data_IF_231333379155
#
_entry.id   IF_231333379155
#
_cell.length_a   1.000
_cell.length_b   1.000
_cell.length_c   1.000
_cell.angle_alpha   90.00
_cell.angle_beta   90.00
_cell.angle_gamma   90.00
#
_symmetry.space_group_name_H-M   'P 1'
#
loop_
_entity.id
_entity.type
_entity.pdbx_description
1 polymer ?
#
# COMPACT_ATOMS: atom_id res chain seq x y z
N UNK A 1 6.92 -12.18 -9.69
CA UNK A 1 5.79 -11.30 -9.18
C UNK A 1 5.21 -12.70 -8.48
N UNK A 2 4.75 -12.02 -6.88
CA UNK A 2 3.57 -13.51 -6.47
C UNK A 2 2.50 -13.49 -7.38
N UNK A 3 2.04 -14.58 -6.89
CA UNK A 3 0.74 -14.88 -7.46
C UNK A 3 -0.46 -13.92 -7.34
N UNK A 4 -0.99 -13.97 -8.41
CA UNK A 4 -2.63 -12.68 -7.71
C UNK A 4 -2.01 -10.84 -7.63
N UNK A 5 -1.04 -11.08 -8.07
CA UNK A 5 -0.43 -9.36 -7.36
C UNK A 5 -0.23 -9.01 -8.96
N UNK A 6 -0.03 -7.55 -9.21
CA UNK A 6 0.14 -6.94 -10.25
C UNK A 6 0.75 -5.63 -9.82
N UNK A 7 1.38 -4.85 -10.55
CA UNK A 7 2.07 -3.22 -10.53
C UNK A 7 1.28 -2.78 -11.17
N UNK A 8 1.11 -1.07 -10.68
CA UNK A 8 0.68 0.33 -11.16
C UNK A 8 1.33 1.42 -10.85
N UNK A 9 1.50 2.43 -11.24
CA UNK A 9 1.85 3.33 -10.92
C UNK A 9 1.21 4.77 -11.96
N UNK A 10 1.53 6.13 -11.28
CA UNK A 10 0.64 7.68 -11.82
C UNK A 10 1.34 7.58 -12.96
N UNK A 11 3.13 7.61 -13.16
CA UNK A 11 3.76 7.53 -13.87
C UNK A 11 4.48 6.36 -14.72
N UNK A 12 4.28 6.20 -16.13
CA UNK A 12 5.25 5.15 -16.71
C UNK A 12 6.56 4.99 -16.39
N UNK A 13 7.13 5.67 -15.32
CA UNK A 13 8.77 6.00 -15.44
C UNK A 13 8.86 6.13 -14.22
N UNK A 14 10.59 6.19 -13.77
CA UNK A 14 11.32 6.21 -12.54
C UNK A 14 11.02 5.32 -11.39
N UNK A 15 10.28 4.06 -11.92
CA UNK A 15 10.10 3.25 -10.63
C UNK A 15 10.19 1.53 -10.92
N UNK A 16 11.17 1.38 -9.93
CA UNK A 16 11.25 0.24 -9.76
C UNK A 16 11.09 -1.41 -8.71
N UNK A 17 9.79 -2.44 -9.43
CA UNK A 17 9.33 -3.30 -8.64
C UNK A 17 10.45 -4.41 -8.19
N UNK A 18 9.95 -5.10 -6.96
CA UNK A 18 11.35 -6.46 -6.55
C UNK A 18 10.49 -7.13 -6.41
N UNK A 19 10.16 -8.24 -6.38
CA UNK A 19 9.94 -9.30 -5.79
C UNK A 19 11.16 -10.04 -5.28
N UNK A 20 11.26 -10.48 -3.80
CA UNK A 20 12.15 -12.00 -3.53
C UNK A 20 11.32 -13.08 -2.95
N UNK A 21 11.61 -14.27 -3.58
CA UNK A 21 10.49 -15.27 -3.17
C UNK A 21 11.24 -15.95 -1.80
N UNK A 22 12.58 -15.92 -1.82
CA UNK A 22 13.39 -16.68 -0.46
C UNK A 22 12.65 -15.63 0.50
N UNK A 23 12.91 -14.37 0.60
CA UNK A 23 12.19 -13.36 1.54
C UNK A 23 11.15 -13.47 1.72
N UNK A 24 10.34 -13.57 1.08
CA UNK A 24 8.64 -13.65 0.66
C UNK A 24 7.75 -12.18 0.80
N UNK A 25 9.00 -11.08 0.28
CA UNK A 25 9.54 -9.67 0.37
C UNK A 25 8.91 -9.25 -0.89
N UNK A 26 8.05 -8.02 -1.30
CA UNK A 26 8.00 -7.10 -2.46
C UNK A 26 8.74 -5.82 -1.79
N UNK A 27 8.98 -5.08 -2.95
CA UNK A 27 9.28 -4.07 -2.77
C UNK A 27 9.22 -2.78 -4.10
N UNK A 28 9.47 -1.40 -3.50
CA UNK A 28 8.84 -0.75 -4.22
C UNK A 28 10.16 0.76 -4.07
N UNK A 29 10.84 0.80 -5.62
CA UNK A 29 11.75 2.16 -5.22
C UNK A 29 11.29 2.72 -6.62
N UNK A 30 11.55 4.47 -5.64
CA UNK A 30 11.07 5.26 -6.71
C UNK A 30 12.56 6.59 -6.92
N UNK A 31 13.08 6.39 -8.12
CA UNK A 31 13.72 7.66 -8.13
C UNK A 31 13.77 9.23 -7.69
N UNK A 32 14.70 9.66 -7.07
CA UNK A 32 14.66 11.15 -6.46
C UNK A 32 14.38 12.03 -7.51
N UNK A 33 14.44 11.63 -8.60
CA UNK A 33 14.58 12.82 -9.83
C UNK A 33 13.15 12.51 -11.16
N UNK A 34 12.23 11.46 -10.37
CA UNK A 34 11.12 11.24 -11.03
C UNK A 34 10.02 10.86 -9.75
N UNK A 35 9.90 11.78 -8.62
CA UNK A 35 8.47 11.24 -7.92
C UNK A 35 7.43 10.21 -8.44
N UNK A 36 6.40 9.67 -7.44
CA UNK A 36 5.98 8.85 -7.89
C UNK A 36 4.51 8.18 -6.80
N UNK A 37 3.75 8.18 -7.35
CA UNK A 37 2.88 6.96 -6.40
C UNK A 37 2.69 5.73 -7.35
N UNK A 38 3.12 4.62 -6.43
CA UNK A 38 3.67 3.40 -7.17
C UNK A 38 2.74 2.26 -5.93
N UNK A 39 2.25 1.27 -6.59
CA UNK A 39 1.43 0.21 -5.72
C UNK A 39 1.95 -0.93 -6.30
N UNK A 40 1.97 -2.27 -5.16
CA UNK A 40 1.40 -3.73 -5.91
C UNK A 40 0.15 -3.87 -5.40
N UNK A 41 -0.54 -4.46 -6.19
CA UNK A 41 -2.04 -4.52 -6.01
C UNK A 41 -2.72 -5.59 -6.35
N UNK A 42 -3.45 -6.36 -5.33
CA UNK A 42 -4.37 -7.33 -5.89
C UNK A 42 -5.58 -7.27 -5.46
N UNK A 43 -6.63 -8.02 -6.46
CA UNK A 43 -8.06 -7.97 -6.17
C UNK A 43 -7.81 -9.38 -5.34
N UNK A 44 -9.34 -9.51 -4.22
CA UNK A 44 -9.24 -10.27 -3.65
C UNK A 44 -10.78 -9.95 -2.93
N UNK A 45 -11.42 -11.45 -3.04
CA UNK A 45 -13.17 -11.99 -2.88
C UNK A 45 -13.13 -11.78 -1.56
N UNK A 46 -14.12 -10.85 -1.26
CA UNK A 46 -14.36 -10.39 0.62
C UNK A 46 -16.10 -11.13 0.84
N UNK A 47 -16.43 -11.30 1.77
CA UNK A 47 -17.39 -11.56 2.42
C UNK A 47 -18.45 -9.61 2.31
N UNK A 48 -19.83 -9.74 1.94
CA UNK A 48 -20.20 -8.28 2.28
C UNK A 48 -21.16 -8.24 3.74
N UNK A 49 -20.97 -6.89 4.07
CA UNK A 49 -21.23 -6.74 5.35
C UNK A 49 -20.29 -7.30 6.62
N UNK A 50 -18.85 -7.41 6.28
CA UNK A 50 -18.48 -8.11 7.21
C UNK A 50 -17.29 -6.91 7.38
N UNK A 51 -16.67 -7.09 8.48
CA UNK A 51 -15.01 -6.17 8.80
C UNK A 51 -13.97 -7.09 8.22
N UNK A 52 -13.17 -6.38 8.42
CA UNK A 52 -11.42 -6.56 7.78
C UNK A 52 -10.81 -6.42 8.08
N UNK A 53 -9.52 -6.72 8.39
CA UNK A 53 -8.41 -6.28 8.94
C UNK A 53 -6.98 -6.53 8.06
N UNK A 54 -6.44 -5.30 7.15
CA UNK A 54 -5.50 -5.64 6.98
C UNK A 54 -4.44 -5.51 7.26
N UNK A 55 -3.12 -6.03 7.32
CA UNK A 55 -1.69 -5.69 7.77
C UNK A 55 -1.06 -6.52 7.63
N UNK A 56 0.36 -5.36 7.77
CA UNK A 56 1.61 -6.46 7.48
C UNK A 56 2.74 -5.67 7.75
N UNK A 57 4.02 -5.98 7.66
CA UNK A 57 5.49 -4.91 7.92
C UNK A 57 5.50 -4.73 7.05
N UNK A 58 6.08 -3.38 7.22
CA UNK A 58 6.21 -2.41 6.36
C UNK A 58 8.25 -1.41 6.70
N UNK A 59 8.83 -1.49 5.68
CA UNK A 59 10.20 -0.90 6.00
C UNK A 59 10.70 0.36 4.88
N UNK A 60 11.12 1.50 5.26
CA UNK A 60 11.46 2.50 4.96
C UNK A 60 12.46 3.40 4.13
N UNK A 61 13.22 3.77 3.43
CA UNK A 61 14.51 3.95 3.12
C UNK A 61 14.34 5.28 2.59
N UNK A 62 14.80 6.47 2.90
CA UNK A 62 15.00 7.85 2.03
C UNK A 62 13.52 8.78 1.59
N UNK A 63 12.46 7.83 2.28
CA UNK A 63 11.59 8.32 1.59
C UNK A 63 10.56 9.38 2.10
N UNK A 64 10.71 10.21 0.77
CA UNK A 64 10.73 11.75 1.11
C UNK A 64 9.25 12.26 -0.37
N UNK A 65 8.03 12.55 0.47
CA UNK A 65 6.75 13.44 -0.28
C UNK A 65 7.22 14.35 -1.04
N UNK A 66 6.48 14.31 -2.04
CA UNK A 66 6.02 15.99 -3.18
C UNK A 66 6.26 16.90 -2.09
N UNK A 67 5.00 16.82 -1.56
CA UNK A 67 3.75 17.68 -1.14
C UNK A 67 3.88 17.24 0.45
N UNK A 68 3.81 17.87 1.83
CA UNK A 68 3.92 17.97 3.44
C UNK A 68 2.06 17.65 3.40
N UNK A 69 1.41 16.00 2.88
CA UNK A 69 0.37 15.47 3.09
C UNK A 69 0.15 14.74 4.04
N UNK A 70 -0.36 14.98 5.07
CA UNK A 70 -0.38 13.71 6.24
C UNK A 70 -0.95 12.33 5.53
N UNK A 71 -1.33 12.47 4.53
CA UNK A 71 -1.58 10.65 3.62
C UNK A 71 -0.63 9.99 2.71
N UNK A 72 0.58 11.33 2.87
CA UNK A 72 1.56 10.56 1.18
C UNK A 72 2.98 9.80 1.73
N UNK A 73 3.16 8.90 1.48
CA UNK A 73 4.01 7.84 1.69
C UNK A 73 3.81 6.19 1.93
N UNK A 74 4.60 5.45 2.80
CA UNK A 74 4.48 4.10 2.09
C UNK A 74 3.36 3.55 3.11
N UNK A 75 2.60 3.10 2.50
CA UNK A 75 0.96 2.62 3.48
C UNK A 75 0.85 0.92 2.96
N UNK A 76 -0.30 0.76 3.79
CA UNK A 76 -1.43 -0.52 3.15
C UNK A 76 -2.55 0.30 2.54
N UNK A 77 -3.30 -0.31 1.99
CA UNK A 77 -4.26 0.76 1.62
C UNK A 77 -5.48 0.02 0.50
N UNK A 78 -6.57 0.10 1.19
CA UNK A 78 -8.02 -0.22 -0.01
C UNK A 78 -8.40 0.59 -1.11
N UNK A 79 -7.98 0.50 -2.04
CA UNK A 79 -8.47 1.43 -3.40
C UNK A 79 -9.71 1.53 -3.43
N UNK A 80 -10.71 1.05 -3.01
CA UNK A 80 -12.32 1.49 -3.24
C UNK A 80 -12.36 2.45 -1.91
N UNK A 81 -13.22 3.81 -2.61
CA UNK A 81 -13.37 4.61 -1.44
C UNK A 81 -14.53 4.07 -1.07
N UNK A 82 -14.35 3.46 0.61
CA UNK A 82 -15.49 3.12 1.51
C UNK A 82 -15.94 4.43 1.77
N UNK A 83 -17.62 4.75 1.48
CA UNK A 83 -17.90 6.04 1.84
C UNK A 83 -18.14 6.33 3.38
N UNK A 84 -18.00 5.06 4.34
CA UNK A 84 -17.89 5.40 5.71
C UNK A 84 -16.86 5.76 6.48
N UNK A 85 -16.12 6.00 5.95
CA UNK A 85 -14.46 6.54 6.33
C UNK A 85 -14.19 7.75 5.90
N UNK A 86 -15.02 8.77 4.97
CA UNK A 86 -14.45 9.79 4.69
C UNK A 86 -13.21 10.15 3.91
N UNK A 87 -12.61 9.32 3.78
CA UNK A 87 -11.35 9.30 2.84
C UNK A 87 -11.07 7.49 2.69
N UNK A 88 -10.17 7.73 1.57
CA UNK A 88 -8.85 6.20 1.16
C UNK A 88 -9.01 5.43 2.46
N UNK A 89 -8.90 4.68 2.28
CA UNK A 89 -9.05 3.07 3.68
C UNK A 89 -7.47 2.63 3.73
N UNK A 90 -6.40 3.59 4.18
CA UNK A 90 -5.38 3.41 4.67
C UNK A 90 -4.52 3.08 5.81
N UNK A 91 -3.50 2.33 6.31
CA UNK A 91 -2.44 2.91 7.34
C UNK A 91 -1.72 4.35 7.32
N UNK A 92 -1.42 4.36 8.43
CA UNK A 92 -0.52 5.48 8.89
C UNK A 92 0.18 5.62 7.84
N UNK A 93 1.42 6.58 7.22
CA UNK A 93 1.72 6.43 6.07
C UNK A 93 3.76 6.22 6.93
N UNK A 94 4.03 5.82 6.25
CA UNK A 94 6.01 5.72 6.36
C UNK A 94 6.63 6.52 6.09
N UNK A 95 7.05 7.42 6.39
CA UNK A 95 8.37 8.55 5.65
C UNK A 95 9.92 8.11 6.18
N UNK A 96 11.00 8.90 5.17
CA UNK A 96 11.86 9.10 5.95
C UNK A 96 12.73 7.36 5.86
N UNK A 97 13.71 7.27 6.74
CA UNK A 97 14.15 5.98 6.90
C UNK A 97 13.90 5.14 8.54
N UNK A 98 12.89 4.03 8.35
CA UNK A 98 12.39 3.05 9.57
C UNK A 98 12.90 1.89 8.81
N UNK A 99 13.04 1.41 10.15
CA UNK A 99 13.25 0.03 10.33
C UNK A 99 12.16 -0.60 9.93
N UNK A 100 11.87 -1.94 10.03
CA UNK A 100 10.88 -2.85 9.80
C UNK A 100 9.35 -2.25 10.97
N UNK A 101 8.54 -2.06 10.72
CA UNK A 101 7.01 -1.88 11.84
C UNK A 101 5.89 -2.32 11.01
N UNK A 102 5.48 -2.88 11.89
CA UNK A 102 4.24 -3.25 11.80
C UNK A 102 3.27 -2.61 11.80
N UNK A 103 2.19 -2.63 10.85
CA UNK A 103 1.01 -1.71 10.00
C UNK A 103 -0.59 -2.56 9.74
N UNK A 104 -1.66 -2.07 10.32
CA UNK A 104 -2.90 -2.31 10.35
C UNK A 104 -3.95 -1.59 10.40
N UNK A 105 -4.69 -1.63 9.37
CA UNK A 105 -5.88 -0.47 9.35
C UNK A 105 -7.47 -1.66 9.14
N UNK A 106 -8.33 -1.44 9.67
CA UNK A 106 -9.75 -2.15 9.73
C UNK A 106 -10.71 -1.31 8.97
N UNK A 107 -11.55 -1.90 8.58
CA UNK A 107 -12.51 -1.64 7.63
C UNK A 107 -13.91 -2.49 7.18
N UNK A 108 -14.69 -2.31 7.12
CA UNK A 108 -16.23 -2.54 6.59
C UNK A 108 -16.07 -2.90 5.00
N UNK A 109 -16.52 -3.68 4.77
CA UNK A 109 -16.78 -4.29 3.16
C UNK A 109 -17.75 -3.47 2.68
N UNK A 110 -19.37 -3.32 3.36
CA UNK A 110 -20.78 -2.89 3.04
C UNK A 110 -20.76 -4.27 2.19
N UNK A 111 -21.53 -3.91 0.82
CA UNK A 111 -21.76 -4.44 -0.26
C UNK A 111 -21.21 -4.96 -0.80
N UNK A 112 -19.73 -4.86 -0.79
CA UNK A 112 -18.68 -5.24 -1.40
C UNK A 112 -18.69 -6.95 -1.63
N UNK A 113 -18.57 -7.64 -2.73
CA UNK A 113 -18.02 -9.14 -3.19
C UNK A 113 -16.39 -9.19 -3.19
N UNK A 114 -16.05 -8.37 -3.28
CA UNK A 114 -14.56 -7.82 -3.99
C UNK A 114 -14.02 -6.64 -3.25
N UNK A 115 -12.58 -6.47 -2.95
CA UNK A 115 -12.05 -5.20 -2.91
C UNK A 115 -10.54 -5.24 -3.56
N UNK A 116 -9.72 -4.49 -3.78
CA UNK A 116 -8.31 -4.38 -4.00
C UNK A 116 -7.78 -3.85 -3.06
N UNK A 117 -6.32 -4.57 -2.42
CA UNK A 117 -5.72 -4.17 -1.54
C UNK A 117 -4.41 -3.60 -2.38
N UNK A 118 -3.56 -2.95 -1.41
CA UNK A 118 -2.08 -2.33 -2.53
C UNK A 118 -1.41 -2.02 -1.02
N UNK A 119 -0.21 -2.05 -1.82
CA UNK A 119 1.19 -1.57 -0.73
C UNK A 119 2.21 -0.99 -1.43
N UNK A 120 1.22 0.32 -1.35
CA UNK A 120 1.92 1.39 -1.70
C UNK A 120 2.82 2.67 -1.22
N UNK A 121 3.51 3.50 -2.33
CA UNK A 121 4.58 3.98 -2.06
C UNK A 121 4.04 5.43 -2.56
N UNK A 122 3.27 6.30 -1.81
CA UNK A 122 3.12 7.52 -2.44
C UNK A 122 1.49 7.84 -1.85
N UNK A 123 0.65 8.55 -2.38
CA UNK A 123 -0.90 8.42 -2.42
C UNK A 123 -1.57 8.88 -3.19
N UNK A 124 -2.68 9.24 -3.41
CA UNK A 124 -3.59 10.18 -4.20
C UNK A 124 -3.46 11.51 -4.26
N UNK A 125 -3.52 12.32 -5.39
CA UNK A 125 -3.15 13.70 -5.10
C UNK A 125 -1.38 14.09 -4.50
N UNK A 126 -0.53 12.71 -4.17
CA UNK A 126 0.79 13.02 -3.73
C UNK A 126 1.71 11.91 -3.90
N UNK A 127 2.70 12.22 -4.88
CA UNK A 127 3.76 11.76 -5.39
C UNK A 127 4.95 11.37 -3.88
N UNK A 128 5.91 10.74 -4.19
CA UNK A 128 7.06 10.01 -3.44
C UNK A 128 8.30 9.54 -3.80
N UNK A 129 9.40 9.85 -3.28
CA UNK A 129 10.71 9.35 -3.62
C UNK A 129 11.10 8.16 -2.49
N UNK A 130 12.12 7.60 -3.10
CA UNK A 130 12.99 6.56 -1.84
C UNK A 130 12.30 4.99 -2.44
N UNK A 131 12.67 3.86 -1.45
CA UNK A 131 12.63 2.85 -0.97
C UNK A 131 11.44 2.45 -0.39
N UNK A 132 10.34 1.37 -0.47
CA UNK A 132 9.56 0.73 0.35
C UNK A 132 9.92 -0.42 0.65
N UNK A 133 9.82 -1.44 1.29
CA UNK A 133 9.54 -2.98 1.30
C UNK A 133 8.03 -3.28 2.25
N UNK A 134 7.95 -4.20 1.95
CA UNK A 134 6.59 -4.85 2.65
C UNK A 134 6.81 -6.58 2.69
N UNK A 135 6.35 -7.21 3.50
CA UNK A 135 5.97 -8.60 4.03
C UNK A 135 4.89 -9.12 4.78
N UNK A 136 4.79 -10.38 4.54
CA UNK A 136 3.77 -11.11 5.74
C UNK A 136 2.39 -10.24 5.77
N UNK A 137 1.75 -10.25 4.43
CA UNK A 137 0.28 -9.03 4.36
C UNK A 137 -0.46 -10.12 4.41
N UNK A 138 -1.19 -9.34 4.81
CA UNK A 138 -2.58 -10.34 5.24
C UNK A 138 -4.11 -9.50 5.24
N UNK A 139 -4.88 -10.12 4.78
CA UNK A 139 -6.27 -9.69 4.90
C UNK A 139 -7.20 -10.73 6.04
N UNK A 140 -7.36 -10.01 7.52
CA UNK A 140 -8.23 -11.26 8.16
C UNK A 140 -9.39 -10.97 8.30
N UNK A 141 -10.31 -11.81 7.69
CA UNK A 141 -12.13 -11.59 8.46
C UNK A 141 -12.07 -11.58 9.75
N UNK A 142 -12.73 -10.37 10.50
CA UNK A 142 -12.96 -10.11 12.25
C UNK A 142 -14.43 -10.40 12.19
N UNK A 143 -14.17 -11.21 13.47
CA UNK A 143 -15.54 -11.48 14.16
C UNK A 143 -16.62 -10.28 14.78
#
# INVERSE_FOLDING_TARGET
MPSGWSTSSFNQGGVEYGWSQARKTVSIHIDPQSPNDARWQQRVVVNPNTRYRLSGWIRVQKTTPTIDLLDVGANLSVLESLPELGSFTHTEPMLGSQGWRYRQVTFDTGERTWITIALRLGMYAGQTTGSAWFRSVQLTELE
#
